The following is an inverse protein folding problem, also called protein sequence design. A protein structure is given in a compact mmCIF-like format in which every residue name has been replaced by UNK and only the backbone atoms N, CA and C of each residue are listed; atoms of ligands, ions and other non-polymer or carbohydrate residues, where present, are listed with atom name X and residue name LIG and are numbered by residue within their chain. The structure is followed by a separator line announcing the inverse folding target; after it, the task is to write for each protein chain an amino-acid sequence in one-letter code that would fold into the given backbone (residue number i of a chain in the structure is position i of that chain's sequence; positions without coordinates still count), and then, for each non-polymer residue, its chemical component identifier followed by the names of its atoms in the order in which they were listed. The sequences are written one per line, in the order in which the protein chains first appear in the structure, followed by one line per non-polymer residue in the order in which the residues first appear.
data_IF_216595206307
#
_entry.id   IF_216595206307
#
_cell.length_a   1.000
_cell.length_b   1.000
_cell.length_c   1.000
_cell.angle_alpha   90.00
_cell.angle_beta   90.00
_cell.angle_gamma   90.00
#
_symmetry.space_group_name_H-M   'P 1'
#
loop_
_entity.id
_entity.type
_entity.pdbx_description
1 polymer ?
#
# COMPACT_ATOMS: atom_id res chain seq x y z
N UNK A 1 7.60 8.43 12.32
CA UNK A 1 6.99 6.71 12.86
C UNK A 1 5.54 7.16 13.64
N UNK A 2 4.95 5.81 13.43
CA UNK A 2 3.51 5.46 13.91
C UNK A 2 3.94 5.04 15.06
N UNK A 3 2.82 4.70 16.45
CA UNK A 3 2.69 4.01 17.38
C UNK A 3 2.91 2.89 16.99
N UNK A 4 2.37 2.42 15.55
CA UNK A 4 2.85 0.57 15.49
C UNK A 4 3.81 0.27 14.82
N UNK A 5 4.85 1.41 14.73
CA UNK A 5 6.62 1.57 14.35
C UNK A 5 6.98 0.35 15.68
N UNK A 6 5.88 0.57 16.99
CA UNK A 6 7.07 -0.47 17.78
C UNK A 6 6.82 -1.53 17.78
N UNK A 7 5.07 -1.92 17.31
CA UNK A 7 5.07 -3.24 17.19
C UNK A 7 5.66 -3.96 16.50
N UNK A 8 6.14 -3.72 14.84
CA UNK A 8 7.26 -3.98 13.61
C UNK A 8 8.32 -4.25 14.37
N UNK A 9 8.83 -3.33 15.61
CA UNK A 9 10.52 -3.16 15.71
C UNK A 9 10.95 -4.71 16.72
N UNK A 10 9.52 -4.55 17.44
CA UNK A 10 9.52 -5.93 18.47
C UNK A 10 9.29 -6.96 18.05
N UNK A 11 8.91 -7.37 16.79
CA UNK A 11 9.31 -8.58 15.70
C UNK A 11 10.59 -9.21 15.79
N UNK A 12 11.63 -8.47 15.79
CA UNK A 12 13.02 -9.08 15.90
C UNK A 12 13.87 -8.43 17.16
N UNK A 13 13.40 -7.12 18.05
CA UNK A 13 13.96 -7.03 19.17
C UNK A 13 13.70 -7.84 20.29
N UNK A 14 12.53 -8.18 20.32
CA UNK A 14 11.84 -9.55 21.51
C UNK A 14 11.45 -10.65 20.63
N UNK A 15 11.97 -11.37 19.50
CA UNK A 15 11.56 -12.14 18.41
C UNK A 15 10.00 -12.89 19.21
N UNK A 16 8.74 -11.48 19.37
CA UNK A 16 7.60 -11.27 19.17
C UNK A 16 6.77 -12.08 18.44
N UNK A 17 5.76 -12.77 18.05
CA UNK A 17 4.89 -12.38 16.97
C UNK A 17 3.41 -11.80 17.46
N UNK A 18 3.49 -10.64 17.08
CA UNK A 18 2.27 -9.70 17.62
C UNK A 18 0.91 -10.64 16.85
N UNK A 19 -0.43 -10.36 17.74
CA UNK A 19 -1.26 -11.17 17.69
C UNK A 19 -1.85 -10.23 16.45
N UNK A 20 -1.82 -9.28 16.23
CA UNK A 20 -2.17 -8.14 15.56
C UNK A 20 -1.92 -7.44 14.09
N UNK A 21 -0.20 -7.86 14.12
CA UNK A 21 0.22 -7.44 12.47
C UNK A 21 0.90 -8.80 11.90
N UNK A 22 0.77 -8.66 10.71
CA UNK A 22 1.95 -9.90 9.86
C UNK A 22 3.13 -9.75 10.38
N UNK A 23 3.79 -11.33 10.50
CA UNK A 23 5.18 -10.83 10.71
C UNK A 23 6.24 -11.13 9.65
N UNK A 24 6.09 -9.48 8.98
CA UNK A 24 6.66 -9.58 7.60
C UNK A 24 7.19 -8.36 7.98
N UNK A 25 6.92 -7.43 7.97
CA UNK A 25 7.56 -5.65 7.51
C UNK A 25 8.79 -5.88 8.77
N UNK A 26 8.73 -5.92 10.20
CA UNK A 26 9.73 -6.31 10.97
C UNK A 26 11.15 -6.76 10.78
N UNK A 27 11.04 -8.18 10.17
CA UNK A 27 12.47 -9.51 9.86
C UNK A 27 13.08 -7.94 8.02
N UNK A 28 11.70 -7.61 7.11
CA UNK A 28 12.11 -6.81 6.15
C UNK A 28 13.09 -5.69 6.38
N UNK A 29 12.33 -4.76 7.30
CA UNK A 29 13.43 -3.55 8.26
C UNK A 29 14.46 -3.88 8.86
N UNK A 30 14.50 -4.68 9.65
CA UNK A 30 15.88 -5.10 9.90
C UNK A 30 17.15 -5.47 9.36
N UNK A 31 16.49 -5.90 8.08
CA UNK A 31 17.85 -5.92 6.89
C UNK A 31 18.53 -4.78 7.04
N UNK A 32 17.78 -3.67 7.07
CA UNK A 32 18.45 -2.20 6.72
C UNK A 32 18.76 -1.70 7.97
N UNK A 33 18.06 -1.86 9.24
CA UNK A 33 18.71 -0.94 10.44
C UNK A 33 19.35 -2.11 11.48
N UNK A 34 19.31 -3.49 11.17
CA UNK A 34 19.92 -4.39 11.79
C UNK A 34 20.48 -4.29 13.96
N UNK A 35 19.24 -3.67 14.09
CA UNK A 35 19.20 -2.77 14.98
C UNK A 35 20.61 -1.80 15.80
N UNK A 36 20.93 -0.90 14.64
CA UNK A 36 22.13 0.09 14.75
C UNK A 36 21.22 1.36 14.59
N UNK A 37 20.74 1.46 13.76
CA UNK A 37 19.83 2.65 13.14
C UNK A 37 18.22 2.70 12.33
N UNK A 38 17.57 3.32 12.36
CA UNK A 38 16.40 3.62 12.14
C UNK A 38 16.95 3.86 10.45
N UNK A 39 17.38 4.77 10.67
CA UNK A 39 18.07 5.54 9.36
C UNK A 39 18.23 4.60 8.51
N UNK A 40 18.62 3.81 8.52
CA UNK A 40 18.62 2.18 7.22
C UNK A 40 17.82 2.00 6.62
N UNK A 41 16.72 1.74 7.59
CA UNK A 41 15.34 1.36 6.61
C UNK A 41 14.66 2.50 5.74
N UNK A 42 14.96 4.07 6.12
CA UNK A 42 14.32 5.34 4.95
C UNK A 42 15.05 5.53 3.62
N UNK A 43 16.59 5.57 3.92
CA UNK A 43 17.08 5.40 2.10
C UNK A 43 16.30 4.15 1.81
N UNK A 44 16.77 2.95 2.26
CA UNK A 44 16.17 1.78 1.52
C UNK A 44 14.73 1.76 0.65
N UNK A 45 13.76 2.43 1.54
CA UNK A 45 12.43 2.47 0.92
C UNK A 45 12.29 3.27 0.09
N UNK A 46 13.06 4.43 0.04
CA UNK A 46 13.03 5.61 -0.68
C UNK A 46 13.87 5.13 -2.23
N UNK A 47 14.60 4.24 -2.33
CA UNK A 47 16.08 3.71 -3.13
C UNK A 47 14.59 2.36 -4.17
N UNK A 48 13.93 1.57 -3.41
CA UNK A 48 12.91 0.91 -3.86
C UNK A 48 11.97 1.66 -4.70
N UNK A 49 11.04 2.80 -4.45
CA UNK A 49 10.23 3.56 -4.87
C UNK A 49 11.10 4.47 -5.98
N UNK A 50 11.89 4.66 -5.77
CA UNK A 50 13.16 5.25 -6.53
C UNK A 50 12.96 4.49 -8.29
N UNK A 51 13.45 2.76 -8.04
CA UNK A 51 13.89 2.18 -8.83
C UNK A 51 12.68 1.62 -9.59
N UNK A 52 11.76 1.39 -8.99
CA UNK A 52 9.94 1.36 -9.58
C UNK A 52 9.40 2.50 -10.22
N UNK A 53 9.71 3.32 -10.16
CA UNK A 53 9.74 4.60 -10.94
C UNK A 53 10.40 4.68 -12.09
N UNK A 54 11.32 3.96 -11.91
CA UNK A 54 12.66 4.13 -13.02
C UNK A 54 12.52 3.00 -14.12
N UNK A 55 12.00 2.13 -13.69
CA UNK A 55 11.48 0.79 -14.37
C UNK A 55 10.27 1.18 -15.39
N UNK A 56 9.32 1.60 -14.35
CA UNK A 56 8.52 2.11 -14.92
C UNK A 56 8.33 3.20 -16.15
N UNK A 57 9.36 4.36 -16.01
CA UNK A 57 9.57 5.43 -17.18
C UNK A 57 10.01 4.27 -18.20
N UNK A 58 10.74 3.51 -17.97
CA UNK A 58 11.74 2.71 -19.01
C UNK A 58 10.61 2.09 -19.91
N UNK A 59 10.17 1.07 -19.09
CA UNK A 59 8.50 0.73 -19.92
C UNK A 59 7.57 1.48 -20.82
N UNK A 60 7.30 2.79 -20.21
CA UNK A 60 7.06 3.61 -20.98
C UNK A 60 7.96 4.17 -21.98
N UNK A 61 9.32 4.22 -22.45
CA UNK A 61 10.13 4.47 -23.23
C UNK A 61 10.50 5.82 -22.82
N UNK A 62 10.37 6.48 -21.58
CA UNK A 62 10.90 8.11 -21.12
C UNK A 62 12.42 7.64 -19.72
N UNK A 63 12.58 6.89 -19.81
CA UNK A 63 13.77 6.72 -18.74
C UNK A 63 14.87 7.48 -19.47
N UNK A 64 15.24 9.09 -18.89
CA UNK A 64 16.67 9.72 -18.82
C UNK A 64 16.87 9.91 -17.42
N UNK A 65 18.05 10.01 -16.90
CA UNK A 65 18.42 10.39 -15.55
C UNK A 65 17.63 11.71 -15.19
N UNK A 66 17.80 12.77 -15.80
CA UNK A 66 17.08 13.97 -16.00
C UNK A 66 15.67 13.75 -15.59
N UNK A 67 15.13 13.10 -16.08
CA UNK A 67 13.37 12.70 -15.78
C UNK A 67 13.50 11.95 -14.84
N UNK A 68 13.72 11.13 -14.48
CA UNK A 68 13.51 9.94 -13.65
C UNK A 68 13.74 11.31 -12.14
N UNK A 69 14.89 12.15 -12.06
CA UNK A 69 14.91 13.13 -10.76
C UNK A 69 14.44 14.04 -10.95
N UNK A 70 13.85 14.45 -11.80
CA UNK A 70 12.24 15.61 -11.74
C UNK A 70 11.48 14.82 -11.90
N UNK A 71 10.99 13.69 -11.52
CA UNK A 71 10.07 13.22 -11.16
C UNK A 71 10.26 12.80 -9.27
N UNK A 72 11.15 12.32 -9.01
CA UNK A 72 11.43 11.85 -7.58
C UNK A 72 11.35 13.36 -7.23
N UNK A 73 12.34 14.26 -7.46
CA UNK A 73 12.19 16.06 -6.94
C UNK A 73 10.97 16.84 -6.66
N UNK A 74 10.22 16.22 -8.10
CA UNK A 74 8.05 16.68 -7.68
C UNK A 74 7.55 15.75 -6.53
N UNK A 75 7.95 14.47 -6.64
CA UNK A 75 6.89 13.74 -5.86
C UNK A 75 7.44 14.28 -4.70
N UNK A 76 8.55 14.61 -4.15
CA UNK A 76 9.43 14.78 -3.11
C UNK A 76 8.55 15.87 -3.03
N UNK A 77 8.48 16.80 -3.00
CA UNK A 77 8.24 18.17 -2.99
C UNK A 77 7.02 18.54 -2.84
N UNK A 78 6.39 18.00 -3.92
CA UNK A 78 4.53 18.57 -3.83
C UNK A 78 3.56 17.27 -3.10
N UNK A 79 4.22 16.26 -2.85
CA UNK A 79 3.39 14.62 -2.64
C UNK A 79 3.48 14.77 -0.62
N UNK A 80 2.79 13.68 -0.93
CA UNK A 80 2.82 12.80 0.30
C UNK A 80 3.82 11.44 0.34
N UNK A 81 4.43 11.22 -0.91
CA UNK A 81 5.99 10.28 -0.93
C UNK A 81 6.46 10.41 0.30
N UNK A 82 7.55 11.06 0.40
CA UNK A 82 8.13 11.63 1.52
C UNK A 82 8.32 11.16 3.08
N UNK A 83 6.55 11.53 3.03
CA UNK A 83 5.72 11.30 4.19
C UNK A 83 5.81 10.22 4.15
N UNK A 84 5.76 9.11 3.32
CA UNK A 84 5.11 7.44 3.65
C UNK A 84 6.66 7.03 3.92
N UNK A 85 7.57 7.28 2.85
CA UNK A 85 8.47 6.64 2.48
C UNK A 85 9.96 6.88 3.99
N UNK A 86 9.97 8.13 4.48
CA UNK A 86 10.26 8.37 5.26
C UNK A 86 9.56 7.66 7.17
N UNK A 87 8.50 7.20 6.60
CA UNK A 87 8.16 5.94 8.08
C UNK A 87 9.13 5.13 7.87
N UNK A 88 9.01 4.41 9.24
CA UNK A 88 9.70 3.18 9.60
C UNK A 88 7.68 2.68 9.95
N UNK A 89 7.43 1.92 8.51
CA UNK A 89 5.99 1.83 8.92
C UNK A 89 5.95 1.03 7.16
N UNK A 90 5.31 -0.26 7.46
CA UNK A 90 4.64 -0.80 5.74
C UNK A 90 3.70 -0.11 4.76
N UNK A 91 3.15 0.77 5.33
CA UNK A 91 2.61 1.69 4.81
C UNK A 91 3.33 2.42 2.86
N UNK A 92 4.42 2.19 3.06
CA UNK A 92 5.43 2.40 1.59
C UNK A 92 5.24 1.21 1.10
N UNK A 93 4.87 -0.16 1.26
CA UNK A 93 4.74 -0.93 0.69
C UNK A 93 3.49 -1.08 0.09
N UNK A 94 2.26 -0.67 -0.10
CA UNK A 94 1.22 -0.60 -0.62
C UNK A 94 1.21 -0.15 -1.63
N UNK A 95 1.93 0.90 -2.05
CA UNK A 95 2.30 1.28 -3.43
C UNK A 95 2.96 0.76 -4.27
N UNK A 96 4.06 0.25 -3.58
CA UNK A 96 5.64 -1.07 -4.00
C UNK A 96 4.73 -2.40 -4.56
N UNK A 97 3.61 -2.56 -3.82
CA UNK A 97 2.65 -3.38 -4.41
C UNK A 97 2.30 -3.56 -5.67
N UNK A 98 1.22 -2.69 -5.77
CA UNK A 98 0.61 -1.75 -6.85
C UNK A 98 1.26 -1.93 -8.02
N UNK A 99 2.85 -1.35 -7.51
CA UNK A 99 3.38 -1.37 -9.09
C UNK A 99 3.91 -2.10 -9.28
N UNK A 100 4.77 -3.03 -8.10
CA UNK A 100 5.19 -4.50 -8.55
C UNK A 100 4.26 -5.39 -9.35
N UNK A 101 2.94 -5.65 -9.24
CA UNK A 101 1.60 -6.38 -9.91
C UNK A 101 1.53 -5.67 -11.48
N UNK A 102 1.65 -4.22 -11.09
CA UNK A 102 1.31 -3.37 -12.57
C UNK A 102 2.27 -3.92 -13.54
N UNK A 103 4.00 -3.30 -13.14
CA UNK A 103 4.88 -3.98 -13.82
C UNK A 103 5.05 -5.45 -14.21
N UNK A 104 4.64 -6.49 -13.30
CA UNK A 104 4.63 -7.93 -13.35
C UNK A 104 3.64 -8.64 -14.47
N UNK A 105 2.64 -7.36 -14.95
CA UNK A 105 1.54 -7.65 -15.70
C UNK A 105 1.43 -6.91 -16.89
N UNK A 106 1.64 -6.09 -17.03
CA UNK A 106 1.62 -4.98 -18.21
C UNK A 106 3.36 -4.66 -18.47
N UNK A 107 4.22 -4.54 -17.82
CA UNK A 107 5.87 -4.20 -17.76
C UNK A 107 6.37 -5.41 -18.62
N UNK A 108 6.13 -6.52 -18.25
CA UNK A 108 6.64 -7.93 -18.54
C UNK A 108 7.79 -8.14 -19.14
N UNK A 109 7.56 -8.01 -20.56
CA UNK A 109 8.44 -7.56 -21.83
C UNK A 109 9.52 -6.60 -21.64
N UNK A 110 9.43 -5.57 -21.16
CA UNK A 110 10.21 -4.08 -20.86
C UNK A 110 11.23 -5.12 -19.76
N UNK A 111 10.89 -5.87 -19.02
CA UNK A 111 11.88 -6.17 -17.89
C UNK A 111 12.85 -7.04 -18.17
N UNK A 112 13.92 -7.30 -17.65
CA UNK A 112 15.35 -8.33 -16.92
C UNK A 112 14.84 -9.70 -16.27
N UNK A 113 15.49 -10.31 -16.49
CA UNK A 113 15.22 -11.98 -15.87
C UNK A 113 15.39 -11.31 -14.48
N UNK A 114 16.30 -11.20 -13.80
CA UNK A 114 16.68 -10.14 -12.57
C UNK A 114 15.55 -9.56 -11.98
N UNK A 115 15.22 -8.40 -12.44
CA UNK A 115 14.36 -7.38 -12.68
C UNK A 115 12.55 -8.56 -11.68
N UNK A 116 12.10 -9.77 -13.25
CA UNK A 116 11.22 -10.18 -13.27
C UNK A 116 11.25 -11.05 -11.54
N UNK A 117 12.43 -11.20 -11.34
CA UNK A 117 12.48 -12.21 -10.28
C UNK A 117 12.64 -11.01 -8.75
N UNK A 118 12.87 -9.95 -8.73
CA UNK A 118 13.42 -9.01 -7.87
C UNK A 118 11.80 -8.40 -7.72
N UNK A 119 10.97 -7.68 -8.54
CA UNK A 119 9.69 -7.87 -8.38
C UNK A 119 8.19 -8.74 -8.20
N UNK A 120 8.44 -9.75 -8.19
CA UNK A 120 8.16 -11.16 -7.81
C UNK A 120 8.57 -10.97 -6.29
N UNK A 121 9.32 -10.83 -5.99
CA UNK A 121 9.85 -11.31 -4.41
C UNK A 121 9.39 -9.81 -3.38
N UNK A 122 9.62 -8.97 -4.02
CA UNK A 122 9.25 -7.68 -3.79
C UNK A 122 7.96 -7.29 -3.33
N UNK A 123 7.07 -8.24 -4.61
CA UNK A 123 5.80 -7.66 -4.46
C UNK A 123 5.08 -8.91 -3.82
N UNK A 124 5.53 -9.62 -3.26
CA UNK A 124 5.13 -11.38 -2.07
C UNK A 124 5.43 -10.16 -0.69
N UNK A 125 6.09 -10.05 -0.53
CA UNK A 125 6.83 -9.05 0.48
C UNK A 125 5.83 -7.91 0.93
N UNK A 126 5.62 -7.02 0.32
CA UNK A 126 4.82 -5.89 0.02
C UNK A 126 3.86 -6.15 0.55
N UNK A 127 3.13 -7.25 -0.48
CA UNK A 127 1.54 -7.85 -0.42
C UNK A 127 1.63 -8.15 1.13
N UNK A 128 2.17 -9.10 1.37
CA UNK A 128 2.44 -10.17 2.87
C UNK A 128 2.58 -8.68 4.03
N UNK A 129 3.00 -7.67 4.16
CA UNK A 129 3.28 -6.58 4.97
C UNK A 129 2.07 -6.23 5.43
N UNK A 130 1.31 -5.82 4.54
CA UNK A 130 0.05 -5.26 5.52
C UNK A 130 -1.23 -6.01 4.88
N UNK A 131 -2.20 -7.15 5.37
CA UNK A 131 -3.34 -7.23 5.51
C UNK A 131 -4.24 -6.46 4.54
N UNK A 132 -4.46 -5.62 4.61
CA UNK A 132 -5.31 -4.78 3.34
C UNK A 132 -4.78 -4.75 1.43
N UNK A 133 -3.49 -4.96 1.69
CA UNK A 133 -3.04 -4.91 0.39
C UNK A 133 -3.93 -6.66 -0.06
N UNK A 134 -3.64 -7.33 0.28
CA UNK A 134 -4.76 -8.75 -0.36
C UNK A 134 -5.42 -8.24 -1.22
N UNK A 135 -6.61 -7.71 -0.55
CA UNK A 135 -7.47 -6.87 -1.47
C UNK A 135 -7.40 -6.31 -2.48
N UNK A 136 -6.54 -5.45 -2.46
CA UNK A 136 -6.14 -4.50 -3.24
C UNK A 136 -5.33 -5.08 -4.58
N UNK A 137 -4.22 -6.28 -4.13
CA UNK A 137 -3.83 -7.24 -5.39
C UNK A 137 -4.87 -7.96 -6.03
N UNK A 138 -5.95 -8.65 -5.36
CA UNK A 138 -7.12 -9.40 -5.72
C UNK A 138 -7.83 -8.40 -6.76
N UNK A 139 -7.53 -7.00 -6.49
CA UNK A 139 -8.54 -6.27 -7.66
C UNK A 139 -7.80 -5.67 -8.32
N UNK A 140 -6.48 -5.98 -8.51
CA UNK A 140 -5.63 -5.69 -9.88
C UNK A 140 -5.36 -7.37 -10.77
N UNK A 141 -5.72 -8.37 -10.07
CA UNK A 141 -6.06 -9.59 -10.84
C UNK A 141 -7.29 -10.09 -11.21
N UNK A 142 -8.23 -9.37 -10.74
CA UNK A 142 -9.69 -9.07 -11.83
C UNK A 142 -9.45 -7.84 -12.69
N UNK A 143 -8.58 -7.06 -12.32
CA UNK A 143 -8.63 -6.12 -13.63
C UNK A 143 -8.22 -6.85 -14.98
N UNK A 144 -7.15 -7.38 -14.70
CA UNK A 144 -6.20 -8.06 -15.56
C UNK A 144 -6.78 -9.19 -16.36
N UNK A 145 -7.77 -10.08 -16.02
CA UNK A 145 -8.80 -10.69 -16.12
C UNK A 145 -10.15 -9.88 -17.10
N UNK A 146 -10.55 -9.05 -16.39
CA UNK A 146 -11.03 -7.85 -17.19
C UNK A 146 -10.56 -7.52 -18.39
N UNK A 147 -9.37 -6.76 -18.52
CA UNK A 147 -8.83 -6.42 -19.74
C UNK A 147 -7.92 -7.49 -20.41
N UNK A 148 -8.62 -8.83 -19.83
CA UNK A 148 -7.89 -9.67 -20.82
C UNK A 148 -6.67 -9.84 -21.03
N UNK A 149 -5.77 -10.03 -20.16
CA UNK A 149 -4.26 -9.94 -20.51
C UNK A 149 -3.50 -11.03 -20.70
N UNK A 150 -4.65 -12.52 -20.81
CA UNK A 150 -3.93 -13.60 -20.99
C UNK A 150 -3.70 -14.32 -19.80
N UNK A 151 -3.79 -15.66 -19.95
CA UNK A 151 -3.78 -16.56 -18.75
C UNK A 151 -2.17 -15.99 -18.22
N UNK A 152 -1.32 -16.25 -18.99
CA UNK A 152 0.20 -15.96 -18.36
C UNK A 152 0.27 -14.65 -17.72
N UNK A 153 -0.25 -13.44 -18.33
CA UNK A 153 -0.16 -12.27 -17.58
C UNK A 153 -0.93 -12.06 -16.36
N UNK A 154 -2.47 -12.74 -15.95
CA UNK A 154 -2.91 -12.83 -15.35
C UNK A 154 -2.22 -13.56 -13.73
N UNK A 155 -1.46 -14.75 -14.51
CA UNK A 155 -0.75 -15.56 -13.31
C UNK A 155 0.34 -14.78 -12.85
N UNK A 156 1.12 -13.44 -13.66
CA UNK A 156 2.14 -13.05 -13.32
C UNK A 156 1.40 -11.89 -12.31
N UNK A 157 0.26 -11.41 -12.47
CA UNK A 157 -0.37 -10.26 -11.42
C UNK A 157 -0.93 -10.74 -10.51
N UNK A 158 -1.23 -12.51 -10.23
CA UNK A 158 -1.43 -13.37 -9.10
C UNK A 158 -0.53 -13.69 -8.28
N UNK A 159 0.82 -13.81 -8.95
CA UNK A 159 2.10 -14.22 -8.23
C UNK A 159 2.48 -13.63 -6.81
N UNK A 160 2.01 -12.40 -6.66
CA UNK A 160 2.53 -11.55 -5.30
C UNK A 160 1.11 -11.61 -4.31
N UNK A 161 -0.25 -11.77 -4.54
CA UNK A 161 -1.02 -12.30 -4.01
C UNK A 161 -1.04 -13.81 -3.71
N UNK A 162 -0.77 -14.71 -4.52
CA UNK A 162 -0.80 -16.05 -4.24
C UNK A 162 0.80 -16.35 -3.33
N UNK A 163 1.86 -15.77 -3.38
CA UNK A 163 2.88 -15.93 -2.61
C UNK A 163 2.52 -15.13 -1.26
N UNK A 164 1.88 -14.28 -1.27
CA UNK A 164 1.65 -13.03 0.10
C UNK A 164 0.90 -14.54 1.11
N UNK A 165 -0.40 -15.00 0.46
CA UNK A 165 -1.11 -15.88 1.29
C UNK A 165 -0.10 -16.83 1.79
N UNK A 166 0.62 -17.80 0.58
CA UNK A 166 1.46 -18.88 1.12
C UNK A 166 2.67 -18.07 2.31
N UNK A 167 2.99 -16.96 2.26
CA UNK A 167 3.62 -16.53 3.13
C UNK A 167 3.26 -16.57 4.34
N UNK A 168 1.97 -15.70 4.75
CA UNK A 168 1.27 -15.73 5.59
C UNK A 168 0.42 -16.70 6.40
N UNK A 169 -0.06 -17.62 5.84
CA UNK A 169 0.01 -19.23 6.10
C UNK A 169 0.92 -19.77 6.76
N UNK A 170 2.24 -19.74 5.89
CA UNK A 170 3.58 -20.43 7.20
C UNK A 170 3.39 -19.71 7.96
N UNK A 171 3.91 -18.20 8.36
CA UNK A 171 4.44 -17.38 9.48
C UNK A 171 3.17 -17.16 10.45
N UNK A 172 1.94 -17.52 9.88
CA UNK A 172 0.97 -17.76 11.27
C UNK A 172 1.12 -18.84 11.39
N UNK A 173 0.94 -19.84 11.15
CA UNK A 173 1.01 -21.69 11.20
C UNK A 173 2.27 -21.64 12.05
N UNK A 174 3.94 -20.97 12.12
CA UNK A 174 5.23 -21.29 13.17
C UNK A 174 5.04 -20.68 14.27
N UNK A 175 4.08 -19.09 14.00
CA UNK A 175 4.19 -18.48 15.13
C UNK A 175 2.92 -18.05 16.22
N UNK A 176 2.03 -19.02 15.90
CA UNK A 176 0.45 -18.70 16.32
C UNK A 176 0.19 -20.12 16.37
N UNK A 177 0.55 -21.46 15.79
CA UNK A 177 -0.03 -22.47 15.31
C UNK A 177 -1.27 -22.96 14.82
N UNK A 178 -1.54 -21.52 13.52
CA UNK A 178 -2.83 -21.52 13.29
C UNK A 178 -2.75 -21.27 11.72
N UNK A 179 -3.38 -22.23 10.55
CA UNK A 179 -3.31 -22.10 9.44
C UNK A 179 -4.30 -20.72 9.00
N UNK A 180 -4.65 -20.33 8.70
CA UNK A 180 -4.44 -18.64 8.80
C UNK A 180 -4.22 -17.73 8.06
N UNK A 181 -4.72 -17.10 7.52
CA UNK A 181 -3.99 -15.64 6.38
C UNK A 181 -3.96 -14.56 7.53
N UNK A 182 -5.09 -14.29 8.41
CA UNK A 182 -4.99 -13.66 9.55
C UNK A 182 -6.06 -14.48 11.28
N UNK A 183 -4.75 -14.56 11.59
CA UNK A 183 -5.84 -15.75 13.22
C UNK A 183 -6.67 -14.87 13.82
N UNK A 184 -6.30 -13.79 13.94
CA UNK A 184 -7.27 -12.74 14.90
C UNK A 184 -8.05 -12.18 14.37
N UNK A 185 -8.02 -11.67 12.92
CA UNK A 185 -8.77 -10.86 11.94
C UNK A 185 -9.82 -10.35 12.44
N UNK A 186 -10.98 -11.68 12.82
CA UNK A 186 -12.30 -11.10 13.38
C UNK A 186 -12.79 -10.24 14.58
N UNK A 187 -11.68 -9.82 15.08
CA UNK A 187 -11.59 -8.96 16.06
C UNK A 187 -11.63 -7.83 15.50
N UNK A 188 -11.01 -7.46 14.58
CA UNK A 188 -10.92 -5.96 13.60
C UNK A 188 -11.92 -5.73 13.04
N UNK A 189 -12.69 -6.97 12.29
CA UNK A 189 -13.82 -6.75 11.91
C UNK A 189 -15.06 -6.55 12.43
N UNK A 190 -14.83 -7.11 13.45
CA UNK A 190 -16.55 -7.19 14.47
C UNK A 190 -16.18 -5.58 15.00
N UNK A 191 -14.86 -5.17 15.68
CA UNK A 191 -14.89 -3.67 16.08
C UNK A 191 -15.21 -2.71 15.08
N UNK A 192 -15.15 -2.79 13.76
CA UNK A 192 -15.61 -1.97 13.08
C UNK A 192 -17.34 -2.16 12.34
N UNK A 193 -17.60 -3.64 12.62
CA UNK A 193 -18.94 -3.61 12.42
C UNK A 193 -19.88 -3.02 14.03
N UNK A 194 -19.04 -3.08 14.86
CA UNK A 194 -19.48 -2.56 16.32
C UNK A 194 -20.04 -0.63 16.00
N UNK A 195 -18.45 -0.43 15.69
CA UNK A 195 -18.51 0.74 15.32
C UNK A 195 -19.42 1.74 14.10
N UNK A 196 -19.95 1.04 13.32
CA UNK A 196 -20.84 1.11 12.78
C UNK A 196 -22.52 0.55 12.98
N UNK A 197 -22.40 0.50 13.60
CA UNK A 197 -23.89 0.13 14.27
C UNK A 197 -24.13 -1.69 14.16
N UNK A 198 -23.92 -2.11 12.92
CA UNK A 198 -24.24 -3.43 12.69
C UNK A 198 -24.36 -4.57 13.64
N UNK A 199 -23.34 -4.66 14.01
CA UNK A 199 -22.82 -5.68 14.98
C UNK A 199 -23.23 -5.27 16.53
N UNK A 200 -23.59 -4.05 17.04
CA UNK A 200 -24.27 -3.56 18.33
C UNK A 200 -25.69 -3.93 17.82
N UNK A 201 -26.14 -3.85 16.98
CA UNK A 201 -27.87 -4.15 16.88
C UNK A 201 -27.82 -5.29 17.42
N UNK A 202 -26.91 -6.67 16.41
CA UNK A 202 -27.17 -8.24 16.59
C UNK A 202 -26.82 -7.95 17.76
N UNK A 203 -26.29 -7.50 18.96
CA UNK A 203 -25.39 -7.99 20.03
C UNK A 203 -26.85 -7.54 21.14
N UNK A 204 -26.86 -6.48 20.65
CA UNK A 204 -28.31 -6.36 21.96
C UNK A 204 -29.85 -6.65 21.35
N UNK A 205 -29.79 -7.47 20.01
CA UNK A 205 -31.10 -8.30 20.01
C UNK A 205 -30.98 -9.92 20.21
N UNK A 206 -29.36 -9.90 20.49
CA UNK A 206 -29.12 -11.88 20.65
C UNK A 206 -29.06 -11.72 22.55
N UNK A 207 -28.86 -10.45 22.72
CA UNK A 207 -28.38 -10.57 24.50
C UNK A 207 -29.53 -10.59 25.68
N UNK A 208 -29.59 -11.27 26.51
CA UNK A 208 -28.45 -12.30 27.33
C UNK A 208 -28.47 -13.95 26.66
N UNK A 209 -29.82 -13.89 25.73
CA UNK A 209 -29.58 -15.92 25.36
C UNK A 209 -29.03 -16.19 24.61
N UNK A 210 -27.74 -15.60 23.89
CA UNK A 210 -26.41 -16.32 23.06
C UNK A 210 -25.74 -16.06 24.20
N UNK A 211 -25.74 -15.52 25.10
CA UNK A 211 -24.50 -16.10 26.13
C UNK A 211 -23.17 -15.41 25.83
N UNK A 212 -22.47 -14.76 24.80
CA UNK A 212 -21.88 -14.09 24.43
C UNK A 212 -20.85 -13.29 25.60
N UNK A 213 -19.70 -13.52 25.47
CA UNK A 213 -18.86 -12.19 26.74
C UNK A 213 -19.15 -10.82 26.47
N UNK A 214 -19.29 -10.27 24.98
CA UNK A 214 -19.84 -8.96 24.53
C UNK A 214 -21.38 -8.60 25.48
N UNK A 215 -22.29 -9.88 26.04
CA UNK A 215 -23.73 -9.32 26.30
C UNK A 215 -23.37 -8.54 27.36
N UNK A 216 -22.40 -8.89 28.32
CA UNK A 216 -22.36 -7.97 29.17
C UNK A 216 -21.85 -6.07 29.09
N UNK A 217 -21.67 -6.24 28.11
CA UNK A 217 -21.57 -4.59 27.52
C UNK A 217 -22.62 -4.28 25.77
N UNK A 218 -23.63 -4.84 26.05
CA UNK A 218 -24.89 -4.51 25.42
C UNK A 218 -25.85 -3.50 25.86
N UNK A 219 -25.37 -2.10 24.86
CA UNK A 219 -26.30 -1.05 25.21
C UNK A 219 -24.73 0.19 25.21
N UNK A 220 -23.86 -0.49 25.59
CA UNK A 220 -23.26 0.30 25.96
C UNK A 220 -21.39 0.21 25.37
N UNK A 221 -21.22 -0.03 24.23
CA UNK A 221 -20.10 -0.83 23.04
C UNK A 221 -19.61 0.46 22.75
N UNK A 222 -18.66 0.54 22.11
CA UNK A 222 -18.30 1.69 21.75
C UNK A 222 -18.45 1.98 20.50
N UNK A 223 -18.99 3.26 19.71
CA UNK A 223 -19.02 3.66 18.32
C UNK A 223 -18.00 3.99 17.63
N UNK A 224 -16.67 3.74 18.08
CA UNK A 224 -15.21 3.77 17.53
C UNK A 224 -14.20 2.40 18.00
N UNK A 225 -14.03 2.09 16.15
CA UNK A 225 -13.53 0.94 16.71
C UNK A 225 -11.81 1.22 17.18
N UNK A 226 -11.43 2.10 17.01
CA UNK A 226 -10.29 2.24 17.70
C UNK A 226 -10.31 2.58 19.04
N UNK A 227 -10.67 3.05 19.94
CA UNK A 227 -11.88 2.92 21.16
C UNK A 227 -11.91 1.11 21.40
N UNK A 228 -12.64 0.88 20.65
CA UNK A 228 -12.90 -0.98 21.11
C UNK A 228 -11.81 -1.43 20.73
N UNK A 229 -10.73 -1.26 20.06
CA UNK A 229 -9.28 -1.89 20.07
C UNK A 229 -8.39 -1.97 20.97
N UNK A 230 -7.90 -0.32 21.46
CA UNK A 230 -6.51 0.18 21.82
C UNK A 230 -7.23 0.66 23.35
N UNK A 231 -8.22 1.20 23.67
CA UNK A 231 -8.44 1.63 25.04
C UNK A 231 -8.47 0.85 25.82
N UNK A 232 -7.81 0.78 27.19
CA UNK A 232 -7.53 0.42 28.29
C UNK A 232 -8.78 -0.04 29.10
N UNK A 233 -10.00 0.71 28.92
CA UNK A 233 -11.34 0.65 29.81
C UNK A 233 -11.96 -0.36 28.79
N UNK A 234 -11.80 -0.31 27.19
CA UNK A 234 -12.26 -1.45 26.50
C UNK A 234 -13.29 -2.62 27.02
N UNK A 235 -13.84 -2.93 26.44
CA UNK A 235 -14.29 -4.67 26.32
C UNK A 235 -13.41 -5.56 26.00
N UNK A 236 -12.58 -5.35 25.18
CA UNK A 236 -11.58 -5.91 24.43
C UNK A 236 -10.52 -6.00 25.46
N UNK A 237 -10.29 -4.87 26.30
CA UNK A 237 -9.35 -4.80 27.45
C UNK A 237 -9.36 -4.77 28.53
N UNK A 238 -10.24 -4.78 29.13
CA UNK A 238 -11.01 -5.01 30.52
C UNK A 238 -12.51 -5.74 30.47
N UNK A 239 -12.40 -6.78 31.32
CA UNK A 239 -13.56 -7.67 31.40
C UNK A 239 -15.02 -6.83 32.52
N UNK A 240 -15.80 -7.58 32.67
CA UNK A 240 -16.90 -6.66 33.48
C UNK A 240 -16.72 -6.09 35.35
N UNK A 241 -16.06 -7.24 35.64
CA UNK A 241 -15.34 -7.05 37.00
C UNK A 241 -14.59 -6.46 37.05
N UNK A 242 -13.75 -5.58 35.84
CA UNK A 242 -12.68 -4.54 36.20
C UNK A 242 -11.01 -5.30 36.14
N UNK A 243 -11.06 -6.25 35.84
CA UNK A 243 -9.54 -7.06 35.38
C UNK A 243 -9.58 -6.98 34.41
N UNK A 244 -7.62 -6.61 33.89
CA UNK A 244 -7.30 -6.13 32.19
C UNK A 244 -7.20 -7.97 31.94
N UNK A 245 -7.45 -8.12 30.67
CA UNK A 245 -7.27 -8.88 30.32
C UNK A 245 -5.98 -8.80 29.36
N UNK A 246 -5.42 -10.11 29.36
CA UNK A 246 -4.09 -10.02 28.55
C UNK A 246 -4.09 -10.15 27.22
N UNK A 247 -4.19 -9.76 26.13
CA UNK A 247 -4.51 -10.35 24.52
C UNK A 247 -5.59 -10.64 24.57
N UNK A 248 -6.76 -9.65 24.55
CA UNK A 248 -8.21 -9.49 24.11
C UNK A 248 -8.43 -9.66 23.09
N UNK A 249 -7.29 -8.98 22.14
CA UNK A 249 -8.35 -8.70 20.54
C UNK A 249 -8.01 -10.45 20.34
N UNK A 250 -6.96 -11.52 20.38
CA UNK A 250 -6.75 -13.21 20.97
C UNK A 250 -7.86 -13.59 21.15
N UNK A 251 -8.04 -13.38 22.29
CA UNK A 251 -8.74 -14.39 23.28
C UNK A 251 -10.48 -14.33 22.71
N UNK A 252 -11.20 -13.15 21.94
CA UNK A 252 -12.45 -11.93 21.89
C UNK A 252 -12.74 -12.78 20.04
N UNK A 253 -11.36 -13.31 19.31
CA UNK A 253 -11.62 -13.60 18.04
C UNK A 253 -12.46 -14.95 17.64
N UNK A 254 -12.42 -15.98 18.41
CA UNK A 254 -13.31 -17.51 18.16
C UNK A 254 -15.20 -16.47 18.37
N UNK A 255 -15.19 -15.87 19.44
CA UNK A 255 -16.69 -15.18 19.53
C UNK A 255 -16.93 -14.29 18.36
N UNK A 256 -15.65 -13.52 18.11
CA UNK A 256 -16.45 -12.29 17.04
C UNK A 256 -16.55 -12.87 15.50
N UNK A 257 -15.94 -14.13 15.46
CA UNK A 257 -16.30 -14.73 14.24
C UNK A 257 -17.88 -15.06 14.23
N UNK A 258 -18.42 -15.72 15.17
CA UNK A 258 -19.84 -15.75 15.37
C UNK A 258 -20.40 -14.70 15.27
N UNK A 259 -20.32 -13.78 15.85
CA UNK A 259 -20.94 -12.65 15.57
C UNK A 259 -20.76 -12.05 14.41
N UNK A 260 -20.23 -12.06 13.85
CA UNK A 260 -19.67 -11.37 12.24
C UNK A 260 -21.10 -12.21 11.70
N UNK A 261 -20.87 -13.32 11.77
CA UNK A 261 -21.59 -14.28 11.12
C UNK A 261 -23.05 -13.93 11.18
N UNK A 262 -23.09 -13.67 12.27
CA UNK A 262 -25.09 -13.50 12.84
C UNK A 262 -25.22 -12.42 12.27
N UNK A 263 -24.35 -11.38 12.40
CA UNK A 263 -24.52 -9.55 11.73
C UNK A 263 -24.71 -10.38 10.31
N UNK A 264 -23.96 -10.51 9.70
CA UNK A 264 -24.24 -10.57 8.13
C UNK A 264 -25.56 -11.16 7.81
N UNK A 265 -25.92 -12.40 8.33
CA UNK A 265 -27.11 -12.63 8.38
C UNK A 265 -28.64 -12.12 8.52
N UNK A 266 -28.11 -11.14 9.65
CA UNK A 266 -29.22 -10.15 9.45
C UNK A 266 -29.17 -8.88 9.16
N UNK A 267 -28.31 -8.30 8.58
CA UNK A 267 -28.19 -6.52 8.82
C UNK A 267 -27.26 -6.35 7.83
N UNK A 268 -27.31 -7.60 6.41
CA UNK A 268 -26.20 -7.60 5.14
C UNK A 268 -26.62 -6.49 4.59
N UNK A 269 -27.66 -5.92 4.62
CA UNK A 269 -27.92 -4.66 3.64
C UNK A 269 -27.39 -3.30 4.46
N UNK A 270 -27.20 -3.24 5.71
CA UNK A 270 -26.55 -2.28 5.94
C UNK A 270 -25.34 -2.24 6.39
N UNK A 271 -24.58 -3.15 6.57
CA UNK A 271 -23.45 -3.49 6.48
C UNK A 271 -22.69 -3.38 4.83
N UNK A 272 -23.63 -3.21 4.15
CA UNK A 272 -23.07 -2.82 2.45
C UNK A 272 -22.94 -1.49 2.58
N UNK A 273 -23.55 -0.85 3.27
CA UNK A 273 -24.72 0.48 2.75
C UNK A 273 -23.15 1.46 3.94
N UNK A 274 -23.22 0.63 4.92
CA UNK A 274 -21.88 1.28 5.78
C UNK A 274 -20.24 1.07 4.64
N UNK A 275 -20.32 -0.12 4.63
CA UNK A 275 -18.52 -0.17 3.30
C UNK A 275 -18.89 0.80 2.25
N UNK A 276 -19.96 0.86 1.49
CA UNK A 276 -19.71 1.79 0.35
C UNK A 276 -20.08 3.69 1.31
N UNK A 277 -20.34 3.81 2.59
CA UNK A 277 -20.04 4.90 3.05
C UNK A 277 -18.69 5.07 3.49
N UNK A 278 -18.02 4.31 4.06
CA UNK A 278 -16.54 4.62 4.71
C UNK A 278 -16.09 4.40 3.65
N UNK A 279 -15.78 3.86 2.94
CA UNK A 279 -15.16 4.25 0.97
C UNK A 279 -15.16 5.58 0.58
N UNK A 280 -16.20 5.79 0.69
CA UNK A 280 -16.28 7.26 -0.03
C UNK A 280 -16.01 8.23 1.20
N UNK A 281 -15.72 7.82 2.22
CA UNK A 281 -14.59 8.71 3.50
C UNK A 281 -13.51 8.48 2.93
N UNK A 282 -13.10 7.32 2.93
CA UNK A 282 -11.40 6.71 3.12
C UNK A 282 -11.05 7.49 1.65
N UNK A 283 -11.87 7.74 0.38
CA UNK A 283 -11.09 8.35 -0.61
C UNK A 283 -10.90 9.52 -0.71
N UNK A 284 -11.82 10.42 0.38
CA UNK A 284 -11.52 11.80 0.52
C UNK A 284 -10.45 12.11 1.93
N UNK A 285 -9.73 11.04 2.48
CA UNK A 285 -8.83 10.88 3.37
C UNK A 285 -7.63 10.86 2.79
N UNK A 286 -7.13 12.26 2.69
CA UNK A 286 -5.75 11.59 1.94
C UNK A 286 -4.82 12.81 2.59
N UNK A 287 -5.07 13.63 3.56
CA UNK A 287 -3.56 14.39 4.22
C UNK A 287 -2.45 14.12 4.95
N UNK A 288 -1.66 14.54 4.93
CA UNK A 288 -0.77 13.93 5.69
C UNK A 288 -0.56 14.14 7.30
N UNK A 289 0.01 13.74 8.37
CA UNK A 289 0.20 14.32 9.50
C UNK A 289 -0.69 13.74 10.26
N UNK A 290 -1.34 12.46 10.18
CA UNK A 290 -2.08 11.72 10.94
C UNK A 290 -1.60 10.83 11.88
N UNK A 291 -1.82 11.22 12.92
CA UNK A 291 -1.06 10.60 13.93
C UNK A 291 0.27 10.11 14.53
N UNK A 292 1.20 11.79 14.17
CA UNK A 292 2.42 12.01 14.15
C UNK A 292 2.54 12.94 15.53
N UNK A 293 1.73 12.28 16.69
CA UNK A 293 1.96 12.85 17.87
C UNK A 293 3.69 12.27 18.73
N UNK A 294 3.96 13.30 19.43
CA UNK A 294 5.22 12.39 20.61
C UNK A 294 4.36 11.13 21.78
N UNK A 295 3.03 11.97 21.77
CA UNK A 295 2.31 10.79 22.71
C UNK A 295 2.42 9.37 22.14
N UNK A 296 1.91 9.03 20.53
CA UNK A 296 1.68 8.07 19.96
C UNK A 296 2.83 7.50 19.70
N UNK A 297 3.75 7.87 19.62
CA UNK A 297 5.61 7.62 19.72
C UNK A 297 6.08 7.02 20.81
N UNK A 298 5.99 7.62 21.84
CA UNK A 298 6.61 8.10 23.21
C UNK A 298 6.06 6.68 23.63
N UNK A 299 4.84 6.36 23.61
CA UNK A 299 4.42 5.19 24.32
C UNK A 299 4.90 3.84 23.61
N UNK A 300 4.56 4.00 22.51
CA UNK A 300 4.48 2.41 21.71
C UNK A 300 5.94 2.10 20.83
N UNK A 301 6.98 3.21 20.51
CA UNK A 301 7.74 3.02 20.05
C UNK A 301 9.09 3.14 21.14
N UNK A 302 9.42 4.01 21.88
CA UNK A 302 10.68 4.51 22.79
C UNK A 302 10.89 3.35 23.65
N UNK A 303 10.17 2.21 24.43
CA UNK A 303 10.39 1.30 25.15
C UNK A 303 11.02 0.52 24.24
N UNK A 304 10.78 0.06 23.06
CA UNK A 304 11.11 -1.15 22.17
C UNK A 304 12.45 -0.16 21.59
N UNK A 305 12.47 0.94 21.44
CA UNK A 305 14.18 1.62 20.94
C UNK A 305 14.92 0.76 22.42
N UNK A 306 15.11 1.56 23.79
CA UNK A 306 15.69 1.66 24.41
C UNK A 306 16.07 0.30 25.07
N UNK A 307 15.36 -1.03 24.24
CA UNK A 307 15.54 -2.24 24.19
C UNK A 307 16.56 -2.87 23.83
N UNK A 308 16.39 -2.66 21.96
CA UNK A 308 17.12 -3.18 21.06
C UNK A 308 17.84 -2.22 20.67
N UNK A 309 18.04 -0.82 20.63
CA UNK A 309 19.02 -0.42 20.19
C UNK A 309 19.69 0.91 20.93
N UNK A 310 21.21 1.13 20.29
CA UNK A 310 22.21 2.20 20.95
C UNK A 310 21.87 3.06 21.79
N UNK A 311 22.11 3.27 22.80
CA UNK A 311 21.71 4.61 23.46
C UNK A 311 21.78 5.78 22.77
N UNK A 312 22.56 6.37 21.84
CA UNK A 312 22.82 6.94 20.88
C UNK A 312 21.59 6.90 19.44
N UNK A 313 20.83 5.83 19.34
CA UNK A 313 19.92 6.24 18.91
C UNK A 313 18.41 6.46 19.14
N UNK A 314 18.44 6.19 20.54
CA UNK A 314 17.35 6.27 21.39
C UNK A 314 17.39 7.95 21.62
N UNK A 315 18.74 8.75 22.07
CA UNK A 315 18.71 9.89 22.02
C UNK A 315 18.90 10.88 20.83
N UNK A 316 18.78 10.13 19.98
CA UNK A 316 18.68 10.72 18.67
C UNK A 316 17.03 10.92 18.28
N UNK A 317 16.10 9.86 18.62
CA UNK A 317 14.45 9.53 18.62
C UNK A 317 13.95 10.65 19.61
N UNK A 318 14.73 10.69 20.88
CA UNK A 318 13.93 11.44 21.89
C UNK A 318 14.36 12.96 21.69
N UNK A 319 15.50 13.73 20.82
CA UNK A 319 15.66 14.88 20.31
C UNK A 319 15.17 15.16 18.53
N UNK A 320 14.28 14.47 18.91
CA UNK A 320 13.29 14.07 16.95
C UNK A 320 12.21 15.64 17.34
N UNK A 321 12.19 15.74 15.85
CA UNK A 321 11.41 16.76 15.74
C UNK A 321 9.85 16.31 15.95
N UNK A 322 9.78 15.08 15.84
CA UNK A 322 8.60 14.27 16.01
C UNK A 322 8.17 14.15 17.77
N UNK A 323 9.51 13.85 18.54
CA UNK A 323 8.91 13.96 20.54
C UNK A 323 9.02 15.44 20.76
N UNK A 324 9.44 16.43 19.78
CA UNK A 324 9.12 18.06 19.77
C UNK A 324 7.72 18.67 19.19
N UNK A 325 6.64 17.88 18.53
CA UNK A 325 5.43 17.68 18.27
C UNK A 325 5.87 18.88 17.00
N UNK A 326 6.59 19.15 16.09
CA UNK A 326 6.46 20.10 15.22
C UNK A 326 6.06 19.41 13.77
N UNK A 327 6.26 17.98 14.14
CA UNK A 327 5.79 17.53 12.58
C UNK A 327 4.35 17.83 12.44
N UNK A 328 3.60 17.59 12.61
CA UNK A 328 2.50 17.64 12.57
C UNK A 328 1.61 19.37 12.21
N UNK A 329 2.23 20.42 13.03
CA UNK A 329 1.95 21.98 12.55
C UNK A 329 3.10 21.77 10.98
N UNK A 330 3.90 21.30 10.61
CA UNK A 330 4.49 21.49 9.48
C UNK A 330 3.67 20.57 8.49
N UNK A 331 3.04 19.54 8.38
CA UNK A 331 2.82 18.83 7.68
C UNK A 331 1.20 18.91 7.44
N UNK A 332 0.51 20.07 8.29
CA UNK A 332 -0.91 20.57 7.98
C UNK A 332 -0.62 22.16 7.03
N UNK A 333 0.35 22.99 7.20
CA UNK A 333 1.18 23.73 6.42
C UNK A 333 0.71 22.91 4.61
N UNK A 334 1.70 22.16 4.73
CA UNK A 334 1.41 21.04 3.17
C UNK A 334 0.37 20.42 2.54
N UNK A 335 -0.65 20.64 3.50
CA UNK A 335 -2.16 19.92 2.91
C UNK A 335 -2.82 20.49 2.10
N UNK A 336 -2.85 22.02 1.89
CA UNK A 336 -3.50 22.55 0.53
C UNK A 336 -2.93 22.63 -0.59
N UNK A 337 -1.22 22.48 -0.22
CA UNK A 337 -0.34 22.25 -2.11
C UNK A 337 -0.77 20.49 -2.34
N UNK A 338 -0.75 20.13 -1.41
CA UNK A 338 -0.71 18.49 -1.89
C UNK A 338 -2.50 18.03 -2.17
N UNK A 339 -3.46 18.66 -1.78
CA UNK A 339 -4.51 18.72 -2.14
C UNK A 339 -4.55 19.06 -3.73
N UNK A 340 -3.94 20.11 -3.68
CA UNK A 340 -4.20 21.09 -5.22
C UNK A 340 -3.49 19.95 -6.46
N UNK A 341 -2.13 19.79 -5.65
CA UNK A 341 -1.26 18.77 -6.51
C UNK A 341 -2.29 17.45 -7.28
N UNK A 342 -2.97 16.86 -6.15
CA UNK A 342 -4.11 15.45 -6.51
C UNK A 342 -4.87 15.74 -7.41
N UNK A 343 -5.99 17.20 -7.06
CA UNK A 343 -6.83 17.60 -8.25
C UNK A 343 -6.43 17.95 -9.81
N UNK A 344 -5.02 18.49 -9.95
CA UNK A 344 -4.52 18.94 -10.93
C UNK A 344 -3.95 17.37 -11.80
N UNK A 345 -3.53 16.27 -10.60
CA UNK A 345 -3.28 14.99 -11.36
C UNK A 345 -4.46 14.30 -11.50
N UNK A 346 -5.39 14.62 -11.26
CA UNK A 346 -6.60 13.50 -11.21
C UNK A 346 -7.03 14.32 -12.87
N UNK A 347 -6.87 15.73 -13.12
CA UNK A 347 -7.29 15.98 -14.27
C UNK A 347 -6.03 15.30 -15.59
N UNK A 348 -5.09 15.95 -15.26
CA UNK A 348 -3.96 14.99 -16.38
C UNK A 348 -4.40 13.42 -16.52
N UNK A 349 -4.61 12.63 -15.28
CA UNK A 349 -4.79 11.33 -15.65
C UNK A 349 -5.87 11.03 -16.58
N UNK A 350 -6.62 11.42 -16.22
CA UNK A 350 -8.39 11.66 -17.11
C UNK A 350 -7.49 11.62 -18.03
N UNK A 351 -7.06 12.98 -18.59
CA UNK A 351 -6.75 13.17 -20.15
C UNK A 351 -5.90 11.88 -20.63
N UNK A 352 -4.68 11.38 -19.36
CA UNK A 352 -4.19 10.33 -20.27
C UNK A 352 -4.78 8.73 -20.50
N UNK A 353 -6.01 8.84 -19.48
CA UNK A 353 -6.40 7.43 -19.82
C UNK A 353 -7.56 7.61 -20.77
N UNK A 354 -8.07 8.78 -21.28
CA UNK A 354 -8.55 8.95 -22.87
C UNK A 354 -7.74 8.75 -23.83
N UNK A 355 -6.71 9.79 -24.26
CA UNK A 355 -5.36 9.32 -25.10
C UNK A 355 -5.18 7.70 -25.02
N UNK A 356 -4.57 7.19 -23.52
CA UNK A 356 -4.18 5.59 -23.97
C UNK A 356 -5.09 4.73 -24.99
N UNK A 357 -6.66 4.91 -24.33
CA UNK A 357 -8.08 4.40 -24.80
C UNK A 357 -7.95 4.57 -26.20
N UNK A 358 -7.90 5.56 -26.89
CA UNK A 358 -8.29 6.57 -28.03
C UNK A 358 -7.11 5.77 -29.07
N UNK A 359 -5.88 5.23 -28.42
CA UNK A 359 -4.48 5.32 -29.04
C UNK A 359 -4.62 3.39 -28.91
N UNK A 360 -5.54 3.10 -28.56
CA UNK A 360 -5.24 1.92 -28.51
C UNK A 360 -4.22 0.68 -27.61
N UNK A 361 -3.30 1.88 -26.25
CA UNK A 361 -2.17 1.39 -26.21
C UNK A 361 -2.75 0.42 -24.77
N UNK A 362 -3.10 -0.76 -24.89
CA UNK A 362 -2.84 -1.75 -23.91
C UNK A 362 -1.96 -1.61 -22.97
N UNK A 363 -0.95 -1.63 -23.21
CA UNK A 363 0.20 -1.48 -21.83
C UNK A 363 0.16 0.09 -21.10
N UNK A 364 0.53 0.75 -22.13
CA UNK A 364 0.31 2.22 -20.88
C UNK A 364 -1.52 2.27 -20.27
N UNK A 365 -2.60 1.77 -20.83
CA UNK A 365 -3.65 1.80 -20.63
C UNK A 365 -4.08 0.73 -19.30
N UNK A 366 -3.27 -0.26 -19.38
CA UNK A 366 -3.30 -1.45 -17.96
C UNK A 366 -2.22 -0.83 -16.40
N UNK A 367 -1.44 -0.08 -17.22
CA UNK A 367 -0.47 0.60 -16.33
C UNK A 367 -0.92 1.62 -15.43
N UNK A 368 -1.62 2.55 -16.06
CA UNK A 368 -2.38 3.51 -15.47
C UNK A 368 -3.71 2.77 -14.73
N UNK A 369 -4.52 1.80 -15.57
CA UNK A 369 -5.31 1.05 -14.38
C UNK A 369 -5.16 0.59 -13.49
N UNK A 370 -4.24 0.03 -13.46
CA UNK A 370 -3.82 -0.63 -12.20
C UNK A 370 -3.33 0.34 -10.75
N UNK A 371 -2.66 1.85 -11.35
CA UNK A 371 -2.75 2.77 -10.20
C UNK A 371 -3.49 3.14 -9.75
N UNK A 372 -4.77 3.34 -10.57
CA UNK A 372 -6.40 3.96 -10.26
C UNK A 372 -6.75 2.95 -9.54
N UNK A 373 -6.98 1.79 -9.86
CA UNK A 373 -7.46 0.79 -9.07
C UNK A 373 -6.87 0.34 -7.86
N UNK A 374 -5.34 0.46 -8.01
CA UNK A 374 -4.95 0.44 -6.81
C UNK A 374 -5.40 1.42 -5.69
N UNK A 375 -5.09 2.43 -5.91
CA UNK A 375 -5.66 3.78 -5.45
C UNK A 375 -7.22 3.48 -5.01
N UNK A 376 -7.87 2.98 -5.18
CA UNK A 376 -9.65 2.84 -5.25
C UNK A 376 -9.91 2.19 -4.29
N UNK A 377 -9.10 0.63 -4.55
CA UNK A 377 -8.75 -0.64 -4.00
C UNK A 377 -8.14 -0.49 -2.50
N UNK A 378 -7.48 0.09 -2.31
CA UNK A 378 -6.70 0.57 -1.27
C UNK A 378 -7.97 1.28 -0.37
N UNK A 379 -8.69 2.31 -0.57
CA UNK A 379 -10.06 2.90 0.22
C UNK A 379 -10.74 2.34 -0.24
N UNK A 380 -11.39 1.26 -0.83
CA UNK A 380 -12.19 0.38 -0.52
C UNK A 380 -11.63 -0.59 0.83
N UNK A 381 -11.02 -1.52 0.48
CA UNK A 381 -10.00 -2.12 1.59
C UNK A 381 -10.20 -1.91 2.89
N UNK A 382 -9.10 -0.35 3.37
CA UNK A 382 -9.12 0.32 4.48
C UNK A 382 -10.19 0.70 5.19
N UNK A 383 -11.26 1.23 3.84
CA UNK A 383 -12.80 1.82 4.80
C UNK A 383 -13.42 0.85 5.24
N UNK A 384 -13.96 -0.26 4.25
CA UNK A 384 -14.22 -1.61 5.18
C UNK A 384 -13.69 -2.33 6.20
N UNK A 385 -12.63 -2.65 5.90
CA UNK A 385 -11.71 -3.34 7.23
C UNK A 385 -11.39 -2.62 8.13
N UNK A 386 -11.53 -1.35 8.52
CA UNK A 386 -10.82 -0.40 9.44
C UNK A 386 -11.56 0.80 9.74
N UNK A 387 -11.27 1.90 10.54
CA UNK A 387 -11.76 2.99 10.90
C UNK A 387 -11.14 3.49 9.60
N UNK A 388 -11.74 4.89 9.10
CA UNK A 388 -11.27 5.54 7.81
C UNK A 388 -10.63 6.87 8.73
N UNK A 389 -9.15 6.43 8.04
CA UNK A 389 -8.00 7.57 8.42
C UNK A 389 -7.05 8.12 6.95
N UNK A 390 -6.47 9.13 7.78
CA UNK A 390 -5.86 9.86 6.23
C UNK A 390 -4.60 9.37 5.92
N UNK A 391 -3.92 8.33 6.96
CA UNK A 391 -2.66 7.56 6.46
C UNK A 391 -2.74 6.61 5.83
N UNK A 392 -4.18 5.89 5.76
CA UNK A 392 -4.59 5.29 4.63
C UNK A 392 -4.38 5.52 2.90
N UNK A 393 -5.33 6.41 3.00
CA UNK A 393 -4.97 7.07 1.19
C UNK A 393 -4.01 7.77 1.37
N UNK A 394 -3.25 8.62 2.33
CA UNK A 394 -2.21 9.55 2.13
C UNK A 394 -0.91 8.62 1.39
N UNK A 395 -0.83 7.23 2.36
CA UNK A 395 -0.04 6.20 1.34
C UNK A 395 0.21 6.18 -0.16
N UNK A 396 -1.03 6.27 -0.58
CA UNK A 396 -1.14 5.73 -2.00
C UNK A 396 -1.87 6.48 -2.95
N UNK A 397 -2.15 7.45 -2.58
CA UNK A 397 -2.71 9.27 -3.37
C UNK A 397 -1.28 9.58 -4.56
N UNK A 398 0.04 9.44 -4.02
CA UNK A 398 0.97 10.11 -4.44
C UNK A 398 1.33 9.17 -5.97
N UNK A 399 0.51 8.15 -5.95
CA UNK A 399 0.22 7.33 -7.50
C UNK A 399 -0.10 8.18 -8.69
N UNK A 400 -0.91 8.96 -8.38
CA UNK A 400 -1.70 9.91 -9.23
C UNK A 400 -1.13 10.88 -9.89
N UNK A 401 -0.24 11.66 -9.00
CA UNK A 401 0.81 12.47 -9.50
C UNK A 401 1.37 12.16 -10.49
N UNK A 402 1.91 11.16 -10.18
CA UNK A 402 3.28 9.69 -10.64
C UNK A 402 2.58 9.42 -12.10
N UNK A 403 1.29 8.59 -11.91
CA UNK A 403 0.72 8.75 -13.46
C UNK A 403 0.78 9.63 -14.31
N UNK A 404 0.08 11.33 -13.90
CA UNK A 404 -0.10 12.30 -14.16
C UNK A 404 1.44 12.80 -15.05
N UNK A 405 2.53 12.78 -14.25
CA UNK A 405 3.55 13.00 -14.90
C UNK A 405 4.45 11.78 -15.96
N UNK A 406 3.91 10.50 -15.66
CA UNK A 406 4.51 9.63 -16.46
C UNK A 406 3.80 9.38 -17.46
N UNK A 407 2.40 9.65 -18.05
CA UNK A 407 1.16 9.01 -18.95
C UNK A 407 0.60 10.41 -20.30
N UNK A 408 1.52 11.34 -19.39
CA UNK A 408 0.67 13.04 -19.50
C UNK A 408 1.28 13.19 -21.60
N UNK A 409 2.12 12.38 -22.06
CA UNK A 409 2.49 12.48 -23.19
C UNK A 409 2.65 11.06 -23.67
N UNK A 410 1.88 10.48 -23.99
CA UNK A 410 2.30 8.62 -24.37
C UNK A 410 2.80 9.28 -26.33
N UNK A 411 3.61 8.40 -26.55
CA UNK A 411 4.12 8.82 -27.89
C UNK A 411 2.82 8.26 -28.51
N UNK A 412 1.87 8.59 -29.54
CA UNK A 412 1.33 8.48 -30.79
C UNK A 412 1.75 7.01 -31.50
N UNK A 413 0.94 6.25 -31.82
CA UNK A 413 1.61 5.08 -32.40
C UNK A 413 2.22 5.16 -33.70
N UNK A 414 1.87 6.48 -34.60
CA UNK A 414 2.77 6.89 -35.34
C UNK A 414 4.35 7.24 -35.30
N UNK A 415 4.70 7.34 -34.08
CA UNK A 415 5.92 8.05 -34.15
C UNK A 415 7.09 6.17 -33.79
N UNK A 416 6.56 5.36 -33.41
CA UNK A 416 7.65 4.32 -33.18
C UNK A 416 7.55 3.59 -34.55
N UNK A 417 6.74 3.89 -35.64
CA UNK A 417 7.21 3.62 -36.80
C UNK A 417 7.84 4.33 -38.19
N UNK A 418 8.21 5.89 -37.37
CA UNK A 418 9.11 6.63 -38.04
C UNK A 418 10.39 6.09 -37.34
N UNK A 419 10.59 5.95 -36.60
CA UNK A 419 12.02 5.73 -35.93
C UNK A 419 12.41 4.42 -36.13
N UNK A 420 11.46 3.72 -36.52
CA UNK A 420 12.24 2.23 -37.23
C UNK A 420 12.34 2.10 -38.47
N UNK A 421 12.06 3.14 -39.26
CA UNK A 421 12.03 3.29 -41.04
C UNK A 421 13.51 3.47 -40.48
N UNK A 422 14.59 2.66 -41.66
CA UNK A 422 15.53 2.96 -42.14
C UNK A 422 15.72 4.61 -42.67
N UNK A 423 15.81 5.87 -42.32
CA UNK A 423 16.50 6.88 -43.26
C UNK A 423 16.75 6.15 -44.73
N UNK A 424 16.44 6.46 -45.91
CA UNK A 424 16.43 6.21 -47.17
C UNK A 424 17.23 7.37 -47.38
N UNK A 425 18.45 7.76 -46.84
CA UNK A 425 19.38 8.81 -47.15
C UNK A 425 20.00 8.42 -48.46
N UNK A 426 19.73 8.87 -49.72
CA UNK A 426 20.29 9.04 -51.09
C UNK A 426 21.03 8.52 -51.37
N UNK A 427 20.56 7.33 -52.05
CA UNK A 427 21.56 6.94 -53.14
C UNK A 427 21.60 7.88 -54.32
N UNK A 428 22.66 8.80 -54.01
CA UNK A 428 23.35 9.87 -55.10
C UNK A 428 23.81 9.21 -56.62
N UNK A 429 22.72 8.95 -57.31
CA UNK A 429 23.30 8.49 -58.81
C UNK A 429 24.52 9.38 -59.19
N UNK A 430 25.89 8.50 -59.29
CA UNK A 430 26.80 9.06 -59.35
C UNK A 430 27.02 8.74 -61.16
N UNK A 431 26.34 9.30 -62.34
CA UNK A 431 26.67 8.90 -63.66
C UNK A 431 27.81 9.32 -63.90
N UNK A 432 28.85 7.83 -64.41
CA UNK A 432 29.72 7.55 -64.89
C UNK A 432 29.60 7.85 -66.60
N UNK A 433 30.31 8.48 -66.81
CA UNK A 433 30.41 8.96 -68.25
C UNK A 433 31.96 8.23 -69.14
N UNK A 434 31.21 7.03 -69.72
CA UNK A 434 31.83 6.09 -70.26
C UNK A 434 32.42 6.99 -71.55
N UNK A 435 33.68 7.18 -71.82
CA UNK A 435 34.42 7.40 -72.80
C UNK A 435 35.03 6.38 -73.57
N UNK A 436 35.20 5.86 -75.06
CA UNK A 436 35.49 5.14 -75.86
C UNK A 436 36.99 5.16 -76.06
N UNK A 437 37.69 4.23 -76.46
CA UNK A 437 39.03 3.92 -76.72
C UNK A 437 39.32 2.34 -77.43
N UNK A 438 39.23 2.63 -77.90
CA UNK A 438 39.42 0.98 -79.04
C UNK A 438 41.38 1.02 -79.67
N UNK A 439 41.23 0.55 -80.30
CA UNK A 439 42.48 -0.88 -79.72
C UNK A 439 43.74 -0.18 -80.33
N UNK A 440 44.93 -1.39 -79.91
CA UNK A 440 45.50 -1.63 -81.31
C UNK A 440 46.63 -2.80 -80.46
N UNK A 441 47.34 -4.13 -81.08
CA UNK A 441 48.06 -5.51 -81.37
C UNK A 441 47.77 -5.79 -79.85
#
# INVERSE_FOLDING_TARGET
MFSDTGAFLAQTVEPLMVWDKPWIYGPFAWVFHQHISLWGTVPAQGLICSHLIWVLARVLGRATPMYHLGICAALAAFTAAPWSAGMVMPDILTPVAILCAALLGWGWDGLGRVERIWFSVLGVIATAAHLSNLPVIFALVVLAMLLRLGWQGCLRVALPLAGAVALLLVTNLVGHGRFAVSPYGSTFLLARLIADGPAARTIAARCPEAGWYLCAFAGRLPTNSDVFLWVPESPLNRAPDGKAIFLGGRELAPEASIIIAETLRQEFPAVVADVLRNFVRQLRRSQIGDTLTRHDVGFGVRPVLAKGFPPEEVARFDGSRQMADDLKPLARRLVPLHSLVLLVAAGFALMAWRRAHLARNARALGLLLCILVGITGNALATGALSMPHHRYQARVVWLLPLAAMLFWRLPQSGDEQRRSSPSSASAGTRRASCRNGSPIN
#
